data_IF_852133557023
#
_entry.id   IF_852133557023
#
_cell.length_a   1.000
_cell.length_b   1.000
_cell.length_c   1.000
_cell.angle_alpha   90.00
_cell.angle_beta   90.00
_cell.angle_gamma   90.00
#
_symmetry.space_group_name_H-M   'P 1'
#
loop_
_entity.id
_entity.type
_entity.pdbx_description
1 polymer ?
#
# COMPACT_ATOMS: atom_id res chain seq x y z
N UNK A 1 -28.68 9.44 -7.41
CA UNK A 1 -27.62 9.66 -8.08
C UNK A 1 -26.55 10.51 -7.88
N UNK A 2 -27.36 12.22 -7.50
CA UNK A 2 -26.26 12.95 -7.52
C UNK A 2 -24.94 13.04 -6.39
N UNK A 3 -25.46 12.09 -5.43
CA UNK A 3 -24.50 12.20 -4.38
C UNK A 3 -23.57 11.72 -4.47
N UNK A 4 -23.47 10.25 -5.12
CA UNK A 4 -22.81 9.41 -5.05
C UNK A 4 -21.56 10.12 -6.42
N UNK A 5 -21.78 10.95 -7.41
CA UNK A 5 -20.90 11.76 -7.93
C UNK A 5 -20.09 12.50 -7.15
N UNK A 6 -20.41 13.60 -6.09
CA UNK A 6 -19.61 14.29 -5.35
C UNK A 6 -18.38 13.38 -4.57
N UNK A 7 -18.37 11.94 -3.91
CA UNK A 7 -17.59 11.19 -3.19
C UNK A 7 -16.48 11.11 -4.25
N UNK A 8 -15.20 11.37 -3.50
CA UNK A 8 -14.03 11.19 -4.37
C UNK A 8 -13.63 9.81 -4.01
N UNK A 9 -12.41 9.31 -4.33
CA UNK A 9 -11.63 8.54 -4.35
C UNK A 9 -12.62 6.68 -4.19
N UNK A 10 -13.78 6.50 -4.19
CA UNK A 10 -14.59 5.68 -4.59
C UNK A 10 -14.17 4.19 -5.30
N UNK A 11 -13.00 4.17 -6.64
CA UNK A 11 -12.65 3.55 -6.95
C UNK A 11 -11.27 2.81 -6.89
N UNK A 12 -10.79 1.65 -6.64
CA UNK A 12 -9.65 1.45 -6.50
C UNK A 12 -8.94 1.36 -7.47
N UNK A 13 -8.01 2.44 -8.01
CA UNK A 13 -6.76 2.71 -9.13
C UNK A 13 -5.39 1.07 -9.28
N UNK A 14 -4.94 1.52 -8.01
CA UNK A 14 -3.43 0.36 -7.78
C UNK A 14 -3.90 0.31 -6.47
N UNK A 15 -2.87 -1.13 -6.30
CA UNK A 15 -2.67 -1.63 -4.98
C UNK A 15 -1.36 -1.77 -4.94
N UNK A 16 -0.38 -1.82 -3.76
CA UNK A 16 1.05 -2.30 -3.87
C UNK A 16 0.87 -2.85 -2.40
N UNK A 17 1.89 -4.00 -2.96
CA UNK A 17 2.60 -5.05 -1.74
C UNK A 17 3.59 -5.40 -1.37
N UNK A 18 4.48 -5.19 -0.22
CA UNK A 18 5.80 -5.12 -0.07
C UNK A 18 6.09 -6.47 1.09
N UNK A 19 6.44 -7.34 0.99
CA UNK A 19 6.55 -8.30 1.99
C UNK A 19 8.17 -8.70 2.30
N UNK A 20 8.53 -8.30 3.58
CA UNK A 20 9.54 -8.84 3.74
C UNK A 20 9.57 -9.58 5.01
N UNK A 21 10.69 -10.48 4.97
CA UNK A 21 11.05 -11.13 6.47
C UNK A 21 11.76 -12.71 6.00
N UNK A 22 11.49 -13.51 7.07
CA UNK A 22 11.84 -14.93 6.64
C UNK A 22 11.16 -15.78 6.73
N UNK A 23 10.70 -15.51 5.10
CA UNK A 23 10.18 -16.58 4.62
C UNK A 23 10.51 -18.00 3.51
N UNK A 24 11.56 -18.19 3.53
CA UNK A 24 12.02 -19.13 3.53
C UNK A 24 11.70 -20.75 3.94
N UNK A 25 10.90 -21.39 2.71
CA UNK A 25 10.34 -22.82 3.41
C UNK A 25 11.65 -23.92 3.90
N UNK A 26 12.63 -24.37 4.07
CA UNK A 26 13.81 -24.57 4.93
C UNK A 26 13.70 -24.56 6.22
N UNK A 27 13.73 -24.87 7.54
CA UNK A 27 13.95 -24.27 8.47
C UNK A 27 15.34 -24.61 8.44
N UNK A 28 16.14 -23.85 8.10
CA UNK A 28 17.66 -23.48 8.38
C UNK A 28 18.05 -21.91 8.50
N UNK A 29 19.27 -21.52 9.16
CA UNK A 29 19.40 -20.02 9.46
C UNK A 29 19.61 -19.72 7.91
N UNK A 30 18.77 -18.50 7.58
CA UNK A 30 18.93 -18.15 6.24
C UNK A 30 18.43 -16.63 6.31
N UNK A 31 18.97 -16.09 4.86
CA UNK A 31 18.83 -14.54 5.19
C UNK A 31 17.28 -14.13 4.74
N UNK A 32 16.92 -12.83 5.17
CA UNK A 32 15.61 -12.57 4.83
C UNK A 32 15.42 -12.30 3.44
N UNK A 33 14.16 -12.35 3.14
CA UNK A 33 13.80 -12.13 1.64
C UNK A 33 12.50 -11.08 1.50
N UNK A 34 12.63 -10.46 0.34
CA UNK A 34 12.19 -9.09 0.29
C UNK A 34 10.94 -9.39 -1.06
N UNK A 35 9.99 -9.08 -1.53
CA UNK A 35 9.35 -9.02 -2.15
C UNK A 35 8.27 -7.73 -2.51
N UNK A 36 8.17 -7.49 -3.55
CA UNK A 36 7.13 -6.29 -3.97
C UNK A 36 6.36 -6.51 -5.30
N UNK A 37 4.72 -6.11 -5.22
CA UNK A 37 4.24 -6.08 -6.33
C UNK A 37 3.33 -5.28 -6.31
N UNK A 38 3.09 -4.25 -7.54
CA UNK A 38 2.19 -3.22 -7.06
C UNK A 38 1.70 -3.55 -9.07
N UNK A 39 -0.20 -3.53 -8.81
CA UNK A 39 -0.83 -3.01 -9.75
C UNK A 39 -1.24 -1.84 -9.88
N UNK A 40 -1.30 -1.03 -11.08
CA UNK A 40 -1.76 0.29 -11.18
C UNK A 40 -1.17 1.90 -10.54
N UNK A 41 -1.62 2.32 -9.81
CA UNK A 41 -0.70 3.76 -9.76
C UNK A 41 -1.06 4.14 -8.18
N UNK A 42 -0.16 4.27 -7.34
CA UNK A 42 -0.69 5.16 -6.25
C UNK A 42 -0.56 6.80 -6.16
N UNK A 43 -0.89 7.23 -7.15
CA UNK A 43 -0.36 8.66 -7.65
C UNK A 43 -2.00 8.98 -7.35
N UNK A 44 -2.35 10.53 -7.12
CA UNK A 44 -3.45 10.74 -6.86
C UNK A 44 -3.74 12.03 -7.99
N UNK A 45 -4.46 10.88 -9.06
CA UNK A 45 -4.78 11.68 -10.73
C UNK A 45 -5.38 13.28 -10.43
N UNK A 46 -6.11 13.72 -9.81
CA UNK A 46 -6.52 14.75 -9.44
C UNK A 46 -5.34 16.00 -9.39
N UNK A 47 -4.45 15.85 -8.34
CA UNK A 47 -3.61 16.86 -7.79
C UNK A 47 -2.18 16.49 -9.06
N UNK A 48 -1.75 15.17 -9.67
CA UNK A 48 -0.39 14.90 -10.15
C UNK A 48 -1.10 15.46 -11.46
N UNK A 49 -2.12 14.96 -12.27
CA UNK A 49 -2.46 15.36 -13.37
C UNK A 49 -3.42 16.39 -14.34
N UNK A 50 -4.25 16.72 -13.26
CA UNK A 50 -4.99 17.61 -13.40
C UNK A 50 -5.00 18.90 -12.57
N UNK A 51 -3.67 18.97 -12.27
CA UNK A 51 -3.57 20.42 -11.07
C UNK A 51 -4.65 20.91 -10.05
N UNK A 52 -5.49 20.27 -9.58
CA UNK A 52 -6.71 20.12 -8.79
C UNK A 52 -5.60 20.26 -7.21
N UNK A 53 -6.35 21.58 -6.33
CA UNK A 53 -5.76 21.65 -5.33
C UNK A 53 -6.50 20.52 -4.10
N UNK A 54 -5.66 19.55 -3.64
CA UNK A 54 -6.10 18.87 -2.68
C UNK A 54 -5.44 18.84 -1.15
N UNK A 55 -6.19 18.59 -0.29
CA UNK A 55 -5.72 18.98 0.70
C UNK A 55 -4.65 17.48 2.14
N UNK A 56 -3.68 17.87 1.72
CA UNK A 56 -2.97 17.16 2.31
C UNK A 56 -3.03 16.47 4.14
N UNK A 57 -3.23 15.47 3.95
CA UNK A 57 -3.78 14.89 6.08
C UNK A 57 -2.32 14.94 6.52
N UNK A 58 -2.18 15.19 7.58
CA UNK A 58 -1.42 15.52 8.77
C UNK A 58 0.02 15.61 7.90
N UNK A 59 0.09 16.79 6.87
CA UNK A 59 1.05 17.59 6.34
C UNK A 59 1.66 17.01 5.49
N UNK A 60 1.54 15.41 5.21
CA UNK A 60 2.32 14.31 4.38
C UNK A 60 1.12 13.52 3.63
N UNK A 61 0.47 13.14 4.22
CA UNK A 61 -0.82 11.77 3.84
C UNK A 61 -1.18 12.50 2.63
N UNK A 62 -1.34 11.80 1.72
CA UNK A 62 -2.38 11.59 0.54
C UNK A 62 -3.37 11.12 0.99
N UNK A 63 -4.95 12.03 0.50
CA UNK A 63 -6.15 11.64 1.08
C UNK A 63 -6.92 10.00 0.46
N UNK A 64 -5.86 10.30 -0.90
CA UNK A 64 -6.00 9.13 -1.51
C UNK A 64 -5.80 7.26 -1.19
N UNK A 65 -4.84 7.63 -0.53
CA UNK A 65 -4.11 6.60 -0.12
C UNK A 65 -4.31 6.36 1.26
N UNK A 66 -4.50 4.65 1.03
CA UNK A 66 -5.03 3.79 2.65
C UNK A 66 -3.60 3.42 2.73
N UNK A 67 -2.88 3.18 4.00
CA UNK A 67 -1.75 2.48 4.55
C UNK A 67 -1.90 1.53 5.51
N UNK A 68 -1.81 0.23 5.28
CA UNK A 68 -2.05 -0.61 6.84
C UNK A 68 -0.62 -1.70 6.64
N UNK A 69 -0.02 -1.76 7.66
CA UNK A 69 0.92 -3.11 7.87
C UNK A 69 0.52 -3.82 9.12
N UNK A 70 1.07 -5.07 8.52
CA UNK A 70 0.60 -5.98 9.28
C UNK A 70 2.15 -7.06 9.65
N UNK A 71 2.38 -7.67 10.94
CA UNK A 71 3.13 -8.13 10.81
C UNK A 71 2.91 -9.87 11.58
N UNK A 72 3.45 -10.72 11.35
CA UNK A 72 3.47 -12.33 11.53
C UNK A 72 4.21 -13.07 11.96
N UNK A 73 4.22 -14.40 12.65
CA UNK A 73 5.49 -15.02 12.66
C UNK A 73 5.37 -16.79 11.90
N UNK A 74 6.07 -17.67 11.91
CA UNK A 74 5.97 -18.59 11.47
C UNK A 74 6.76 -19.59 11.96
N UNK A 75 6.97 -20.60 11.78
CA UNK A 75 7.82 -22.02 11.82
C UNK A 75 9.56 -21.34 11.56
N UNK A 76 9.78 -20.61 10.48
CA UNK A 76 11.02 -20.18 10.50
C UNK A 76 11.52 -18.89 10.65
N UNK A 77 10.41 -17.63 10.55
CA UNK A 77 10.04 -16.95 11.57
C UNK A 77 9.37 -15.72 11.31
N UNK A 78 9.99 -14.03 11.79
CA UNK A 78 8.93 -12.97 11.64
C UNK A 78 8.86 -12.65 10.23
N UNK A 79 8.01 -12.32 10.01
CA UNK A 79 7.90 -11.46 8.56
C UNK A 79 6.86 -10.11 8.41
N UNK A 80 6.61 -9.03 7.82
CA UNK A 80 5.96 -8.34 7.85
C UNK A 80 5.12 -8.11 6.26
N UNK A 81 4.12 -7.27 6.45
CA UNK A 81 3.45 -7.12 5.13
C UNK A 81 2.67 -5.73 5.34
N UNK A 82 3.44 -4.49 3.79
CA UNK A 82 2.72 -3.32 3.96
C UNK A 82 2.08 -3.54 2.48
#
# INVERSE_FOLDING_TARGET
NKILSLIKYKALIGARFEIGGRLTRRNVASMSVFKIGQKGTLKNIGSSYRGESVPILRGHVRPNLYYSSFNSTTSSGSFGVK
#
